data_IF_149971402555
#
_entry.id   IF_149971402555
#
_cell.length_a   1.000
_cell.length_b   1.000
_cell.length_c   1.000
_cell.angle_alpha   90.00
_cell.angle_beta   90.00
_cell.angle_gamma   90.00
#
_symmetry.space_group_name_H-M   'P 1'
#
loop_
_entity.id
_entity.type
_entity.pdbx_description
1 polymer ?
#
# COMPACT_ATOMS: atom_id res chain seq x y z
N UNK A 1 5.93 -0.90 -0.35
CA UNK A 1 5.97 -1.72 1.24
C UNK A 1 7.10 -2.87 1.46
N UNK A 2 7.98 -2.46 1.04
CA UNK A 2 8.81 -4.28 0.51
C UNK A 2 8.11 -5.52 0.33
N UNK A 3 7.71 -6.31 0.21
CA UNK A 3 6.98 -7.47 0.26
C UNK A 3 5.93 -7.68 1.05
N UNK A 4 4.86 -6.73 0.90
CA UNK A 4 3.61 -7.24 2.37
C UNK A 4 3.30 -8.73 2.17
N UNK A 5 3.85 -9.36 1.06
CA UNK A 5 2.94 -11.05 1.20
C UNK A 5 3.87 -11.97 1.99
N UNK A 6 5.18 -11.68 2.50
CA UNK A 6 5.91 -11.90 3.29
C UNK A 6 5.20 -11.91 4.87
N UNK A 7 4.10 -11.38 5.04
CA UNK A 7 3.68 -11.01 6.26
C UNK A 7 1.93 -12.55 6.09
N UNK A 8 2.55 -12.76 5.03
CA UNK A 8 1.11 -13.85 5.37
C UNK A 8 1.35 -15.36 5.67
N UNK A 9 3.30 -15.50 5.71
CA UNK A 9 3.55 -16.36 6.12
C UNK A 9 3.89 -16.88 7.49
N UNK A 10 4.08 -15.11 8.52
CA UNK A 10 4.31 -15.03 9.47
C UNK A 10 2.75 -14.98 10.99
N UNK A 11 2.49 -16.38 11.10
CA UNK A 11 1.63 -16.54 12.48
C UNK A 11 1.81 -17.27 13.54
N UNK A 12 2.92 -17.31 13.63
CA UNK A 12 2.98 -17.54 15.57
C UNK A 12 3.36 -16.53 16.35
N UNK A 13 3.10 -16.47 17.34
CA UNK A 13 3.38 -15.01 18.24
C UNK A 13 4.81 -14.61 18.74
N UNK A 14 5.73 -15.36 18.22
CA UNK A 14 7.38 -15.18 18.44
C UNK A 14 7.68 -14.49 17.10
N UNK A 15 7.31 -15.21 15.75
CA UNK A 15 7.69 -14.49 14.56
C UNK A 15 7.04 -12.68 14.63
N UNK A 16 5.74 -13.04 15.25
CA UNK A 16 5.11 -11.61 15.46
C UNK A 16 5.98 -10.58 15.93
N UNK A 17 6.34 -10.95 17.43
CA UNK A 17 6.65 -10.16 17.84
C UNK A 17 8.36 -9.99 17.65
N UNK A 18 9.20 -10.78 16.99
CA UNK A 18 10.27 -10.31 16.17
C UNK A 18 9.66 -9.01 14.99
N UNK A 19 8.88 -9.51 14.42
CA UNK A 19 8.35 -7.89 13.61
C UNK A 19 8.05 -6.85 14.34
N UNK A 20 7.87 -7.33 15.69
CA UNK A 20 7.51 -5.90 16.46
C UNK A 20 9.43 -5.20 16.67
N UNK A 21 10.26 -6.33 16.65
CA UNK A 21 11.97 -5.39 17.46
C UNK A 21 12.56 -5.42 15.72
N UNK A 22 12.47 -5.62 14.55
CA UNK A 22 12.53 -5.55 13.15
C UNK A 22 12.13 -4.78 12.35
N UNK A 23 12.29 -4.36 11.27
CA UNK A 23 11.56 -4.38 9.85
C UNK A 23 11.96 -5.48 9.33
N UNK A 24 12.68 -6.18 9.04
CA UNK A 24 13.06 -7.30 7.83
C UNK A 24 11.81 -8.42 7.97
N UNK A 25 11.53 -9.11 9.01
CA UNK A 25 10.15 -9.82 8.51
C UNK A 25 9.52 -9.83 7.54
N UNK A 26 8.63 -8.78 7.77
CA UNK A 26 7.80 -7.84 6.62
C UNK A 26 7.19 -6.33 6.67
N UNK A 27 6.64 -6.12 5.64
CA UNK A 27 6.22 -4.64 5.50
C UNK A 27 7.51 -4.19 5.83
N UNK A 28 9.30 -4.22 4.96
CA UNK A 28 10.54 -3.69 5.23
C UNK A 28 10.33 -1.92 5.37
N UNK A 29 9.31 -1.28 4.43
CA UNK A 29 9.35 0.12 4.79
C UNK A 29 8.42 0.86 6.21
N UNK A 30 7.85 -0.51 7.17
CA UNK A 30 7.38 0.17 7.91
C UNK A 30 8.70 -0.41 9.54
N UNK A 31 9.40 0.47 10.19
CA UNK A 31 9.48 0.46 11.20
C UNK A 31 9.18 -0.61 12.39
N UNK A 32 9.98 -1.62 12.81
CA UNK A 32 9.57 -2.43 13.94
C UNK A 32 9.09 -1.93 14.84
N UNK A 33 7.51 -2.12 15.34
CA UNK A 33 7.06 -1.95 16.59
C UNK A 33 5.98 -2.57 17.32
N UNK A 34 5.40 -2.33 18.50
CA UNK A 34 4.80 -3.43 19.05
C UNK A 34 3.44 -3.20 18.52
N UNK A 35 3.32 -1.89 18.14
CA UNK A 35 1.68 -1.78 17.68
C UNK A 35 1.82 -2.87 16.00
N UNK A 36 2.58 -2.94 15.04
CA UNK A 36 2.69 -3.40 14.16
C UNK A 36 2.96 -4.85 14.22
N UNK A 37 3.32 -5.22 15.11
CA UNK A 37 3.39 -7.18 15.58
C UNK A 37 2.01 -6.94 16.45
N UNK A 38 1.23 -6.08 17.25
CA UNK A 38 -0.34 -6.45 17.61
C UNK A 38 -1.33 -6.31 16.43
N UNK A 39 -1.04 -5.75 15.39
CA UNK A 39 -2.23 -5.67 13.93
C UNK A 39 -2.15 -6.61 13.57
N UNK A 40 -0.48 -7.22 13.25
CA UNK A 40 -0.62 -7.99 12.59
C UNK A 40 -1.08 -9.51 12.94
N UNK A 41 -1.64 -9.23 14.71
CA UNK A 41 -1.53 -10.43 15.40
C UNK A 41 -3.42 -10.47 14.88
N UNK A 42 -3.85 -9.24 15.14
CA UNK A 42 -5.17 -8.97 14.65
C UNK A 42 -6.09 -9.52 13.60
N UNK A 43 -5.23 -9.39 12.90
CA UNK A 43 -5.62 -9.56 10.89
C UNK A 43 -7.16 -10.48 10.80
N UNK A 44 -6.65 -11.38 11.54
CA UNK A 44 -8.06 -12.75 11.44
C UNK A 44 -9.53 -12.02 12.64
N UNK A 45 -9.27 -10.47 13.25
CA UNK A 45 -9.88 -10.21 14.25
C UNK A 45 -11.31 -9.90 13.21
N UNK A 46 -12.53 -10.27 13.66
CA UNK A 46 -13.82 -9.53 13.27
C UNK A 46 -13.58 -8.18 13.35
N UNK A 47 -13.13 -8.15 14.71
CA UNK A 47 -13.71 -6.78 15.22
C UNK A 47 -12.70 -5.87 15.28
N UNK A 48 -11.44 -6.30 14.62
CA UNK A 48 -10.46 -4.66 14.51
C UNK A 48 -10.09 -5.00 13.03
N UNK A 49 -11.21 -5.84 11.79
CA UNK A 49 -11.15 -6.17 10.53
C UNK A 49 -10.78 -4.51 9.86
N UNK A 50 -11.58 -3.37 10.39
CA UNK A 50 -11.62 -2.19 9.88
C UNK A 50 -9.82 -1.52 9.95
N UNK A 51 -9.67 -1.56 11.05
CA UNK A 51 -8.36 -0.98 11.91
C UNK A 51 -7.21 -1.67 10.59
N UNK A 52 -7.39 -3.11 10.28
CA UNK A 52 -6.55 -3.77 9.68
C UNK A 52 -6.58 -3.04 8.23
N UNK A 53 -7.39 -2.83 7.90
CA UNK A 53 -7.99 -2.51 6.43
C UNK A 53 -7.42 -1.08 6.18
N UNK A 54 -7.86 -0.16 6.99
CA UNK A 54 -6.72 0.82 6.96
C UNK A 54 -5.44 1.39 7.03
N UNK A 55 -4.71 0.12 7.58
CA UNK A 55 -3.66 0.50 8.00
C UNK A 55 -2.86 -0.69 7.04
N UNK A 56 -2.83 -1.82 7.42
CA UNK A 56 -1.96 -3.21 6.52
C UNK A 56 -2.57 -3.81 5.61
N UNK A 57 -3.77 -4.03 5.01
CA UNK A 57 -4.10 -4.54 3.98
C UNK A 57 -3.80 -3.99 2.64
N UNK A 58 -3.38 -4.77 2.00
CA UNK A 58 -3.10 -4.41 0.46
C UNK A 58 -3.69 -3.65 -0.26
N UNK A 59 -3.02 -2.25 -0.38
CA UNK A 59 -4.10 -1.22 -1.46
C UNK A 59 -4.05 -1.79 -2.93
N UNK A 60 -5.67 -1.10 -3.45
CA UNK A 60 -5.88 -1.16 -4.59
C UNK A 60 -5.50 -0.52 -5.64
N UNK A 61 -5.18 -0.56 -6.69
CA UNK A 61 -4.41 -0.27 -7.94
C UNK A 61 -4.69 1.46 -7.30
N UNK A 62 -6.00 1.60 -7.24
CA UNK A 62 -6.52 3.23 -7.50
C UNK A 62 -6.99 3.32 -6.24
N UNK A 63 -7.04 4.32 -5.52
CA UNK A 63 -7.99 4.99 -4.56
C UNK A 63 -8.33 6.58 -5.14
N UNK A 64 -9.56 6.94 -4.50
CA UNK A 64 -10.64 7.71 -4.91
C UNK A 64 -11.20 8.05 -3.77
N UNK A 65 -11.08 9.58 -2.95
CA UNK A 65 -11.68 10.21 -1.88
C UNK A 65 -12.30 11.53 -2.34
N UNK A 66 -13.89 11.79 -1.60
CA UNK A 66 -14.56 12.81 -1.55
C UNK A 66 -14.19 13.63 -0.30
N UNK A 67 -12.92 14.78 -0.57
CA UNK A 67 -12.21 15.13 0.61
C UNK A 67 -13.21 16.16 1.15
N UNK A 68 -14.64 16.44 0.57
CA UNK A 68 -15.34 16.97 1.55
C UNK A 68 -16.28 16.59 2.26
N UNK A 69 -17.04 15.19 1.86
CA UNK A 69 -17.34 14.27 2.69
C UNK A 69 -16.45 13.01 3.84
N UNK A 70 -15.59 13.13 3.14
CA UNK A 70 -14.36 12.48 3.72
C UNK A 70 -12.83 12.82 4.04
N UNK A 71 -12.30 14.37 5.11
CA UNK A 71 -11.70 14.75 4.87
C UNK A 71 -10.33 13.95 5.16
N UNK A 72 -10.45 12.76 6.27
CA UNK A 72 -9.11 11.95 6.40
C UNK A 72 -9.25 11.05 5.48
N UNK A 73 -9.75 10.61 4.38
CA UNK A 73 -9.45 9.55 3.35
C UNK A 73 -9.80 8.28 3.64
N UNK A 74 -10.74 7.96 4.65
CA UNK A 74 -10.87 6.66 4.84
C UNK A 74 -12.20 5.85 3.90
N UNK A 75 -12.39 6.29 3.09
CA UNK A 75 -13.93 5.85 2.44
C UNK A 75 -13.07 5.38 0.96
N UNK A 76 -12.89 4.95 0.27
CA UNK A 76 -11.84 4.62 -0.90
C UNK A 76 -13.27 4.35 -1.86
N UNK A 77 -13.42 4.75 -2.92
CA UNK A 77 -14.76 5.22 -3.99
C UNK A 77 -14.46 5.11 -5.31
N UNK A 78 -13.07 4.43 -5.05
CA UNK A 78 -12.95 3.70 -6.82
C UNK A 78 -13.23 2.53 -7.05
N UNK A 79 -13.68 1.73 -6.13
CA UNK A 79 -14.71 0.87 -6.81
C UNK A 79 -16.19 0.94 -6.91
N UNK A 80 -17.12 2.51 -6.17
CA UNK A 80 -18.02 2.99 -6.64
C UNK A 80 -18.04 3.04 -7.66
N UNK A 81 -19.00 2.47 -8.74
CA UNK A 81 -19.65 2.62 -10.31
C UNK A 81 -20.51 3.50 -10.09
N UNK A 82 -20.96 4.26 -9.01
CA UNK A 82 -21.79 5.79 -9.44
C UNK A 82 -20.57 6.98 -9.64
N UNK A 83 -19.27 6.84 -9.21
CA UNK A 83 -17.93 7.19 -9.25
C UNK A 83 -17.19 7.26 -10.71
N UNK A 84 -17.25 6.35 -11.09
CA UNK A 84 -16.63 6.09 -12.62
C UNK A 84 -16.23 6.82 -13.65
N UNK A 85 -17.06 8.10 -13.63
CA UNK A 85 -17.11 9.09 -14.33
C UNK A 85 -16.07 9.98 -14.05
N UNK A 86 -15.91 9.82 -12.57
CA UNK A 86 -14.64 11.17 -12.00
C UNK A 86 -13.56 10.12 -12.17
N UNK A 87 -13.64 8.80 -11.36
CA UNK A 87 -12.33 8.42 -11.79
C UNK A 87 -11.44 7.97 -13.14
N UNK A 88 -12.38 7.97 -13.87
CA UNK A 88 -12.13 8.45 -15.85
C UNK A 88 -11.65 9.56 -15.66
N UNK A 89 -12.12 10.51 -15.50
CA UNK A 89 -11.70 11.85 -15.67
C UNK A 89 -10.37 11.93 -15.13
N UNK A 90 -10.50 11.73 -13.82
CA UNK A 90 -8.99 12.27 -13.23
C UNK A 90 -7.65 11.31 -13.70
N UNK A 91 -8.32 9.91 -13.72
CA UNK A 91 -7.34 9.00 -14.65
C UNK A 91 -6.39 9.39 -15.99
N UNK A 92 -7.41 10.13 -16.23
CA UNK A 92 -6.76 11.00 -17.87
C UNK A 92 -5.99 12.21 -17.87
N UNK A 93 -6.24 12.71 -16.56
CA UNK A 93 -5.76 14.03 -16.13
C UNK A 93 -4.17 13.50 -15.64
N UNK A 94 -4.24 12.11 -14.95
CA UNK A 94 -2.86 12.14 -14.09
C UNK A 94 -1.99 11.58 -15.03
N UNK A 95 -2.39 10.63 -16.32
CA UNK A 95 -1.85 10.40 -17.59
C UNK A 95 -2.11 11.30 -18.40
N UNK A 96 -2.45 12.49 -18.53
CA UNK A 96 -1.98 13.82 -20.06
C UNK A 96 -0.17 14.15 -19.16
N UNK A 97 -0.45 14.66 -17.54
CA UNK A 97 0.25 15.05 -16.93
C UNK A 97 1.75 14.46 -17.05
N UNK A 98 1.25 13.28 -17.07
CA UNK A 98 2.66 11.90 -17.09
C UNK A 98 3.19 12.04 -18.05
N UNK A 99 2.41 12.23 -19.55
CA UNK A 99 3.14 12.01 -20.81
C UNK A 99 3.41 14.00 -21.16
N UNK A 100 2.92 14.65 -20.92
CA UNK A 100 3.42 15.94 -20.98
C UNK A 100 4.87 16.44 -20.21
N UNK A 101 5.27 15.56 -19.05
CA UNK A 101 6.07 15.79 -18.48
C UNK A 101 7.43 14.95 -18.96
N UNK A 102 7.28 13.82 -19.81
CA UNK A 102 7.87 12.26 -20.28
C UNK A 102 8.03 11.50 -19.03
N UNK A 103 7.44 11.44 -18.17
CA UNK A 103 7.51 10.58 -16.76
C UNK A 103 8.20 9.49 -17.16
N UNK A 104 9.59 9.23 -16.12
CA UNK A 104 10.24 7.92 -16.48
C UNK A 104 9.33 6.60 -16.31
N UNK A 105 8.07 7.12 -15.09
CA UNK A 105 7.57 5.93 -14.59
C UNK A 105 6.62 4.95 -16.07
N UNK A 106 6.89 6.08 -16.87
CA UNK A 106 5.62 5.18 -18.33
C UNK A 106 6.43 4.24 -19.05
N UNK A 107 7.72 3.66 -19.03
CA UNK A 107 8.81 3.11 -19.53
C UNK A 107 8.83 2.49 -18.72
N UNK A 108 9.43 2.33 -17.53
CA UNK A 108 10.02 1.53 -16.11
C UNK A 108 11.69 1.60 -16.20
N UNK A 109 11.50 3.12 -16.49
CA UNK A 109 13.00 3.73 -16.12
C UNK A 109 13.65 3.58 -15.09
N UNK A 110 12.78 3.69 -13.61
CA UNK A 110 13.55 3.09 -13.04
C UNK A 110 13.85 2.07 -12.39
N UNK A 111 13.18 0.98 -13.29
CA UNK A 111 13.29 -0.65 -13.27
C UNK A 111 14.99 -0.69 -13.95
N UNK A 112 15.55 0.13 -14.49
CA UNK A 112 16.53 -0.62 -14.92
C UNK A 112 17.92 1.10 -14.72
N UNK A 113 19.18 0.29 -14.89
CA UNK A 113 20.48 1.11 -14.90
C UNK A 113 20.05 2.75 -15.37
N UNK A 114 20.48 3.58 -14.75
CA UNK A 114 21.61 3.67 -13.32
C UNK A 114 20.59 3.75 -12.22
N UNK A 115 19.33 3.62 -12.06
CA UNK A 115 18.58 3.31 -10.76
C UNK A 115 18.19 1.49 -10.15
N UNK A 116 18.65 0.88 -10.83
CA UNK A 116 18.31 -0.38 -10.79
C UNK A 116 19.72 -1.07 -11.21
N UNK A 117 20.49 -1.45 -9.97
CA UNK A 117 22.01 -2.85 -10.18
C UNK A 117 20.80 -3.84 -10.12
N UNK A 118 20.84 -4.08 -11.70
CA UNK A 118 20.22 -5.90 -11.69
C UNK A 118 21.59 -7.15 -10.95
N UNK A 119 22.80 -6.59 -10.90
CA UNK A 119 23.30 -7.29 -10.02
C UNK A 119 23.71 -7.40 -8.76
N UNK A 120 23.18 -6.41 -8.01
CA UNK A 120 22.82 -6.47 -7.06
C UNK A 120 21.45 -7.23 -6.15
N UNK A 121 21.43 -7.65 -5.30
CA UNK A 121 20.21 -8.51 -4.72
C UNK A 121 19.21 -7.85 -4.17
#
# INVERSE_FOLDING_TARGET
MGNPYDAADLTSSDELYVMGLSTMPAYRDLDGSLTKAWMMSQRGSPRNKELFSLTMDPRPSEELYDLKNDPDQLVNLAADSQQDAILNALRGRVGKVMNDTNDPRLTDAFDKLPWVDSTKP
#
